data_IF_242397065180
#
_entry.id   IF_242397065180
#
_cell.length_a   1.000
_cell.length_b   1.000
_cell.length_c   1.000
_cell.angle_alpha   90.00
_cell.angle_beta   90.00
_cell.angle_gamma   90.00
#
_symmetry.space_group_name_H-M   'P 1'
#
loop_
_entity.id
_entity.type
_entity.pdbx_description
1 polymer ?
#
# COMPACT_ATOMS: atom_id res chain seq x y z
N UNK A 1 5.29 1.92 75.66
CA UNK A 1 6.21 1.87 74.93
C UNK A 1 6.16 1.10 73.75
N UNK A 2 4.83 0.94 73.55
CA UNK A 2 4.36 0.42 72.30
C UNK A 2 3.64 0.83 70.65
N UNK A 3 3.70 2.51 70.93
CA UNK A 3 2.53 3.13 69.68
C UNK A 3 3.73 3.41 68.63
N UNK A 4 4.90 3.40 68.71
CA UNK A 4 5.73 3.92 68.01
C UNK A 4 6.63 3.02 66.76
N UNK A 5 6.49 1.65 67.11
CA UNK A 5 6.71 0.52 66.24
C UNK A 5 5.82 0.67 65.13
N UNK A 6 4.76 1.29 65.22
CA UNK A 6 3.54 0.58 64.07
C UNK A 6 3.95 2.11 63.40
N UNK A 7 4.01 3.11 64.17
CA UNK A 7 4.56 4.02 62.51
C UNK A 7 5.23 3.92 62.21
N UNK A 8 6.60 3.58 62.19
CA UNK A 8 7.44 2.95 61.05
C UNK A 8 7.41 2.08 60.16
N UNK A 9 6.46 1.27 60.60
CA UNK A 9 5.94 0.14 59.48
C UNK A 9 5.08 0.58 58.75
N UNK A 10 3.87 1.33 58.75
CA UNK A 10 3.33 2.38 58.05
C UNK A 10 3.64 3.21 56.80
N UNK A 11 5.11 3.60 57.97
CA UNK A 11 5.45 4.53 56.50
C UNK A 11 6.56 3.85 55.50
N UNK A 12 7.20 2.80 56.09
CA UNK A 12 8.31 1.84 55.18
C UNK A 12 6.63 1.52 53.97
N UNK A 13 5.81 0.46 54.48
CA UNK A 13 4.94 -0.06 53.61
C UNK A 13 4.09 0.83 52.78
N UNK A 14 4.02 2.30 53.27
CA UNK A 14 3.35 3.50 52.43
C UNK A 14 4.17 3.81 51.42
N UNK A 15 5.88 3.90 52.06
CA UNK A 15 6.49 4.50 50.77
C UNK A 15 7.00 3.70 49.84
N UNK A 16 6.72 1.73 49.73
CA UNK A 16 7.19 0.64 49.15
C UNK A 16 5.86 1.17 47.97
N UNK A 17 5.08 0.97 48.68
CA UNK A 17 3.38 1.50 48.13
C UNK A 17 3.57 2.42 46.96
N UNK A 18 3.22 3.49 47.21
CA UNK A 18 3.58 4.44 46.86
C UNK A 18 5.06 4.42 45.08
N UNK A 19 5.88 3.75 45.81
CA UNK A 19 6.92 3.72 44.86
C UNK A 19 6.24 2.67 43.64
N UNK A 20 6.07 1.72 44.02
CA UNK A 20 4.87 0.86 43.23
C UNK A 20 4.22 1.27 42.40
N UNK A 21 2.86 2.02 43.07
CA UNK A 21 1.94 3.23 42.05
C UNK A 21 2.98 3.82 41.23
N UNK A 22 3.69 4.79 41.64
CA UNK A 22 4.56 5.59 40.53
C UNK A 22 4.91 4.36 39.30
N UNK A 23 5.39 3.48 39.72
CA UNK A 23 5.79 2.53 38.60
C UNK A 23 4.98 1.98 37.83
N UNK A 24 3.83 1.54 38.83
CA UNK A 24 2.74 1.04 37.58
C UNK A 24 1.68 2.30 36.78
N UNK A 25 1.58 3.56 37.21
CA UNK A 25 0.91 4.22 36.45
C UNK A 25 2.34 4.86 35.13
N UNK A 26 3.41 4.93 35.58
CA UNK A 26 4.15 4.91 34.68
C UNK A 26 4.18 4.05 33.33
N UNK A 27 4.10 3.01 33.59
CA UNK A 27 4.13 1.66 32.92
C UNK A 27 2.60 2.14 32.08
N UNK A 28 1.71 2.46 32.43
CA UNK A 28 0.47 2.03 31.93
C UNK A 28 0.58 3.44 30.99
N UNK A 29 1.32 5.15 31.58
CA UNK A 29 1.69 6.18 30.22
C UNK A 29 2.52 5.50 29.15
N UNK A 30 3.41 4.68 29.42
CA UNK A 30 4.07 4.54 28.30
C UNK A 30 3.86 3.14 27.11
N UNK A 31 2.89 2.36 28.27
CA UNK A 31 2.14 1.62 27.16
C UNK A 31 0.78 2.29 26.46
N UNK A 32 0.38 3.16 26.70
CA UNK A 32 -0.53 4.47 26.08
C UNK A 32 -0.07 4.54 24.83
N UNK A 33 1.19 5.55 25.11
CA UNK A 33 2.07 5.88 23.94
C UNK A 33 2.29 4.80 22.85
N UNK A 34 2.71 3.72 22.70
CA UNK A 34 2.93 3.07 22.47
C UNK A 34 1.79 2.87 20.98
N UNK A 35 1.17 2.43 22.11
CA UNK A 35 -0.60 1.49 21.49
C UNK A 35 -0.66 2.96 20.62
N UNK A 36 -0.67 3.93 20.53
CA UNK A 36 -0.78 5.44 19.65
C UNK A 36 0.15 5.36 18.34
N UNK A 37 1.33 5.37 18.65
CA UNK A 37 1.98 4.96 17.76
C UNK A 37 1.76 3.65 17.01
N UNK A 38 1.42 2.47 17.14
CA UNK A 38 1.16 1.39 16.47
C UNK A 38 -0.10 1.59 15.49
N UNK A 39 -1.45 2.69 16.54
CA UNK A 39 -2.69 2.75 15.07
C UNK A 39 -1.89 3.71 14.48
N UNK A 40 -1.29 4.78 14.59
CA UNK A 40 -0.54 5.68 13.54
C UNK A 40 0.48 4.93 12.92
N UNK A 41 1.01 3.93 12.70
CA UNK A 41 1.75 3.02 11.97
C UNK A 41 0.84 2.45 11.05
N UNK A 42 -0.15 1.75 11.32
CA UNK A 42 -1.62 1.03 10.71
C UNK A 42 -1.97 2.44 9.79
N UNK A 43 -2.56 3.09 10.12
CA UNK A 43 -2.61 4.56 9.02
C UNK A 43 -1.94 4.92 8.51
N UNK A 44 -1.02 5.37 8.91
CA UNK A 44 0.19 5.48 8.15
C UNK A 44 0.39 4.24 6.50
N UNK A 45 0.04 3.12 6.94
CA UNK A 45 0.16 2.24 5.84
C UNK A 45 -1.14 2.48 4.93
N UNK A 46 -2.43 2.49 5.50
CA UNK A 46 -3.81 2.57 4.78
C UNK A 46 -3.56 4.45 4.14
N UNK A 47 -2.96 5.28 5.00
CA UNK A 47 -2.62 6.51 3.51
C UNK A 47 -1.74 6.12 2.27
N UNK A 48 -0.69 5.33 2.80
CA UNK A 48 -0.03 5.23 1.29
C UNK A 48 -0.56 4.28 0.78
N UNK A 49 -1.72 3.34 0.82
CA UNK A 49 -2.52 2.56 0.12
C UNK A 49 -3.56 3.49 -0.95
N UNK A 50 -4.19 4.65 -0.17
CA UNK A 50 -4.52 5.24 -0.81
C UNK A 50 -3.98 6.50 -1.61
N UNK A 51 -3.30 6.48 -1.48
CA UNK A 51 -1.82 7.29 -2.65
C UNK A 51 -1.79 6.59 -3.75
N UNK A 52 -1.27 5.26 -3.82
CA UNK A 52 -1.06 4.26 -4.65
C UNK A 52 -2.63 4.09 -5.38
N UNK A 53 -3.46 3.82 -4.99
CA UNK A 53 -4.82 3.62 -5.36
C UNK A 53 -5.14 4.75 -6.15
N UNK A 54 -5.23 6.01 -5.51
CA UNK A 54 -5.15 7.32 -6.38
C UNK A 54 -4.25 7.84 -7.59
N UNK A 55 -2.76 7.47 -7.33
CA UNK A 55 -2.21 7.43 -8.59
C UNK A 55 -2.30 6.38 -9.68
N UNK A 56 -2.77 5.09 -9.79
CA UNK A 56 -3.35 4.54 -10.14
C UNK A 56 -4.39 4.51 -10.91
N UNK A 57 -5.42 5.04 -10.25
CA UNK A 57 -6.68 5.81 -11.09
C UNK A 57 -6.04 7.01 -12.45
N UNK A 58 -4.94 7.91 -11.47
CA UNK A 58 -4.61 8.78 -12.51
C UNK A 58 -3.80 7.89 -13.85
N UNK A 59 -3.50 7.15 -13.73
CA UNK A 59 -2.61 6.83 -15.21
C UNK A 59 -3.74 5.92 -15.93
N UNK A 60 -4.42 5.57 -15.30
CA UNK A 60 -5.54 4.39 -15.82
C UNK A 60 -6.39 5.65 -16.85
N UNK A 61 -7.09 6.74 -16.46
CA UNK A 61 -7.95 7.66 -17.02
C UNK A 61 -6.56 8.42 -17.83
N UNK A 62 -5.35 8.46 -18.37
CA UNK A 62 -4.13 8.92 -18.86
C UNK A 62 -4.45 10.88 -18.33
N UNK A 63 -4.14 11.35 -17.37
CA UNK A 63 -4.14 12.37 -16.49
C UNK A 63 -2.99 13.04 -16.02
N UNK A 64 -2.15 13.96 -17.41
CA UNK A 64 -1.13 13.89 -17.24
C UNK A 64 -0.49 15.18 -16.15
N UNK A 65 -1.01 15.40 -15.49
CA UNK A 65 -0.69 16.25 -14.37
C UNK A 65 -1.16 16.28 -12.73
N UNK A 66 -1.18 14.66 -12.52
CA UNK A 66 -1.31 14.35 -10.96
C UNK A 66 -0.39 14.91 -9.98
N UNK A 67 -0.89 15.24 -9.18
CA UNK A 67 -0.58 15.89 -7.91
C UNK A 67 0.31 14.74 -7.30
N UNK A 68 1.23 15.16 -6.98
CA UNK A 68 2.14 13.70 -6.18
C UNK A 68 2.15 14.28 -4.61
N UNK A 69 1.62 15.04 -4.42
CA UNK A 69 1.48 15.33 -2.59
C UNK A 69 -0.41 15.60 -2.50
N UNK A 70 -1.05 14.69 -1.55
CA UNK A 70 -2.14 15.08 -0.94
C UNK A 70 -2.69 14.81 0.18
N UNK A 71 -3.59 15.44 0.58
CA UNK A 71 -4.32 15.07 2.16
C UNK A 71 -5.06 13.52 1.81
N UNK A 72 -4.74 13.01 3.09
CA UNK A 72 -5.74 12.36 3.43
C UNK A 72 -7.06 12.46 4.46
N UNK A 73 -8.19 12.42 4.43
CA UNK A 73 -9.32 12.44 4.78
C UNK A 73 -10.32 11.19 5.59
N UNK A 74 -10.71 11.83 6.75
CA UNK A 74 -11.48 10.74 7.56
C UNK A 74 -12.89 11.02 6.54
N UNK A 75 -13.90 9.84 7.03
CA UNK A 75 -15.56 9.75 7.00
C UNK A 75 -16.00 11.16 7.14
N UNK A 76 -15.57 12.43 8.34
CA UNK A 76 -16.03 13.38 8.86
C UNK A 76 -15.64 14.40 8.02
N UNK A 77 -14.57 14.62 7.19
CA UNK A 77 -13.84 15.55 6.92
C UNK A 77 -13.03 15.81 7.48
N UNK A 78 -11.97 15.46 8.66
CA UNK A 78 -10.71 16.13 9.35
C UNK A 78 -9.58 15.32 8.08
N UNK A 79 -9.05 15.89 8.52
CA UNK A 79 -7.37 15.81 7.33
C UNK A 79 -6.73 14.98 8.68
N UNK A 80 -6.05 13.55 8.46
CA UNK A 80 -5.61 13.07 9.34
C UNK A 80 -3.86 12.69 8.79
N UNK A 81 -3.96 13.11 7.31
CA UNK A 81 -2.53 12.83 7.07
C UNK A 81 -2.19 13.45 5.38
N UNK A 82 -0.95 12.76 5.14
CA UNK A 82 -0.61 12.94 3.65
C UNK A 82 -0.19 11.95 3.17
N UNK A 83 -0.25 11.78 1.84
CA UNK A 83 0.64 10.98 1.20
C UNK A 83 1.29 11.79 0.63
N UNK A 84 2.74 10.97 -0.33
CA UNK A 84 3.72 11.52 -1.24
C UNK A 84 4.15 10.74 -1.97
N UNK A 85 4.00 10.39 -3.47
CA UNK A 85 4.29 9.54 -4.34
C UNK A 85 5.46 9.64 -5.15
N UNK A 86 6.24 9.26 -5.30
CA UNK A 86 7.20 8.93 -5.84
C UNK A 86 7.15 7.83 -7.01
N UNK A 87 7.79 8.26 -8.40
CA UNK A 87 8.12 7.13 -9.36
C UNK A 87 9.06 7.10 -10.39
N UNK A 88 9.64 5.89 -10.41
CA UNK A 88 10.72 6.08 -11.57
C UNK A 88 10.39 5.18 -13.11
N UNK A 89 10.11 6.00 -14.09
CA UNK A 89 9.69 5.79 -15.28
C UNK A 89 10.59 5.08 -16.19
N UNK A 90 10.81 3.62 -16.51
CA UNK A 90 11.56 3.33 -17.74
C UNK A 90 11.13 3.64 -19.19
N UNK A 91 11.35 4.16 -19.87
CA UNK A 91 10.89 4.49 -21.13
C UNK A 91 12.00 3.23 -22.41
N UNK A 92 11.31 3.31 -22.98
CA UNK A 92 12.12 2.53 -24.28
C UNK A 92 11.48 3.23 -25.80
N UNK A 93 12.10 3.60 -26.78
CA UNK A 93 12.11 3.73 -27.67
C UNK A 93 10.88 5.04 -28.12
N UNK A 94 11.18 5.66 -26.64
CA UNK A 94 9.58 6.94 -26.44
C UNK A 94 8.64 6.44 -26.36
N UNK A 95 8.65 5.39 -25.52
CA UNK A 95 7.40 4.69 -25.19
C UNK A 95 7.54 4.15 -23.57
N UNK A 96 6.76 4.99 -22.76
CA UNK A 96 6.76 4.18 -21.81
C UNK A 96 6.41 2.86 -21.37
N UNK A 97 7.17 1.94 -21.11
CA UNK A 97 7.45 0.65 -20.61
C UNK A 97 6.85 0.56 -19.42
N UNK A 98 7.54 0.36 -18.25
CA UNK A 98 6.98 0.62 -16.97
C UNK A 98 7.56 1.64 -15.87
N UNK A 99 7.03 1.98 -15.00
CA UNK A 99 7.20 2.75 -13.92
C UNK A 99 6.92 1.79 -12.38
N UNK A 100 7.72 1.99 -11.77
CA UNK A 100 8.06 1.92 -10.51
C UNK A 100 7.09 3.32 -9.66
N UNK A 101 5.89 3.08 -8.99
CA UNK A 101 5.51 3.85 -8.17
C UNK A 101 5.61 3.27 -7.02
N UNK A 102 5.85 4.33 -5.94
CA UNK A 102 6.50 4.09 -4.44
C UNK A 102 5.47 5.68 -3.46
N UNK A 103 4.31 4.94 -2.73
CA UNK A 103 3.64 6.23 -2.38
C UNK A 103 4.11 5.92 -0.76
N UNK A 104 4.12 7.40 0.04
CA UNK A 104 4.80 7.29 1.33
C UNK A 104 3.56 7.93 1.83
N UNK A 105 3.55 7.35 3.19
CA UNK A 105 2.53 7.72 4.07
C UNK A 105 2.13 7.88 5.51
N UNK A 106 1.56 9.25 6.12
CA UNK A 106 2.29 9.38 7.39
C UNK A 106 0.93 9.95 7.99
N UNK A 107 0.56 10.13 8.97
CA UNK A 107 -0.29 10.94 9.76
C UNK A 107 0.09 11.99 10.43
N UNK A 108 -0.24 13.38 10.89
CA UNK A 108 -0.01 14.88 11.11
C UNK A 108 0.28 14.43 12.71
N UNK A 109 -0.34 13.43 13.49
CA UNK A 109 0.26 13.06 14.78
C UNK A 109 1.08 12.59 14.94
N UNK A 110 1.91 11.81 14.14
CA UNK A 110 3.16 11.00 13.99
C UNK A 110 4.19 11.34 12.97
N UNK A 111 4.38 12.41 12.50
CA UNK A 111 5.00 12.61 11.37
C UNK A 111 6.18 11.51 11.22
N UNK A 112 6.99 11.15 12.01
CA UNK A 112 8.05 10.43 12.01
C UNK A 112 8.05 8.98 11.73
N UNK A 113 6.77 8.35 11.93
CA UNK A 113 6.38 7.25 11.65
C UNK A 113 5.71 6.97 10.43
N UNK A 114 6.95 6.98 9.09
CA UNK A 114 6.44 6.83 7.44
C UNK A 114 6.41 5.10 6.98
N UNK A 115 5.55 5.13 6.09
CA UNK A 115 5.13 3.75 5.53
C UNK A 115 4.99 3.80 4.13
N UNK A 116 5.71 3.28 3.77
CA UNK A 116 6.38 2.75 1.82
C UNK A 116 5.75 1.72 1.39
N UNK A 117 4.93 2.06 0.07
CA UNK A 117 4.31 0.88 -0.21
C UNK A 117 4.60 0.92 -2.10
N UNK A 118 5.70 -0.21 -2.57
CA UNK A 118 5.95 -0.38 -4.08
C UNK A 118 4.80 -1.34 -5.21
N UNK A 119 4.39 -0.31 -6.12
CA UNK A 119 4.04 -1.21 -6.85
C UNK A 119 4.55 -1.17 -8.19
N UNK A 120 4.87 -2.09 -9.34
CA UNK A 120 5.42 -2.32 -10.39
C UNK A 120 4.22 -1.81 -11.77
N UNK A 121 3.80 -0.93 -12.40
CA UNK A 121 2.93 -0.71 -13.36
C UNK A 121 3.70 -1.10 -14.89
N UNK A 122 3.15 -2.13 -15.29
CA UNK A 122 4.45 -2.26 -16.65
C UNK A 122 2.93 -2.61 -18.08
N UNK A 123 3.62 -2.36 -18.92
CA UNK A 123 2.72 -2.62 -20.32
C UNK A 123 3.11 -4.14 -20.27
N UNK A 124 1.77 -5.10 -21.03
CA UNK A 124 2.19 -5.68 -21.17
C UNK A 124 3.11 -6.41 -22.47
N UNK A 125 4.12 -7.52 -22.79
CA UNK A 125 4.54 -7.25 -23.44
C UNK A 125 4.71 -8.38 -24.70
N UNK A 126 4.20 -7.91 -25.85
CA UNK A 126 4.17 -8.38 -27.19
C UNK A 126 4.29 -10.17 -27.08
N UNK A 127 5.48 -10.63 -26.50
CA UNK A 127 6.10 -11.76 -26.11
C UNK A 127 5.04 -12.57 -25.77
N UNK A 128 4.01 -12.06 -24.91
CA UNK A 128 3.43 -12.73 -24.39
C UNK A 128 2.26 -14.07 -25.45
N UNK A 129 1.95 -12.94 -26.48
CA UNK A 129 0.89 -14.10 -27.48
C UNK A 129 1.71 -14.45 -28.05
N UNK A 130 1.03 -16.05 -28.36
CA UNK A 130 1.60 -16.76 -29.22
C UNK A 130 1.47 -16.36 -30.70
N UNK A 131 0.65 -16.01 -31.24
CA UNK A 131 0.24 -15.47 -32.44
C UNK A 131 -0.19 -13.95 -32.48
N UNK A 132 0.38 -12.95 -33.04
CA UNK A 132 0.11 -11.44 -33.44
C UNK A 132 -0.26 -11.68 -34.73
N UNK A 133 -1.42 -11.37 -35.41
CA UNK A 133 -1.98 -11.46 -37.13
C UNK A 133 -2.38 -10.00 -37.21
N UNK A 134 -2.26 -9.48 -38.76
CA UNK A 134 -2.83 -8.76 -39.25
C UNK A 134 -3.70 -8.42 -40.39
N UNK A 135 -4.33 -9.90 -40.24
CA UNK A 135 -5.37 -10.52 -41.45
C UNK A 135 -6.48 -11.08 -40.92
N UNK A 136 -6.94 -11.43 -42.04
CA UNK A 136 -7.95 -12.68 -41.66
C UNK A 136 -7.32 -14.15 -41.75
N UNK A 137 -7.39 -14.96 -40.51
CA UNK A 137 -6.97 -16.15 -40.65
C UNK A 137 -7.84 -17.05 -40.18
N UNK A 138 -7.59 -18.46 -40.51
CA UNK A 138 -8.33 -19.70 -40.83
C UNK A 138 -7.42 -20.85 -39.61
N UNK A 139 -7.48 -20.63 -38.60
CA UNK A 139 -6.77 -21.67 -37.78
C UNK A 139 -7.83 -23.48 -37.99
N UNK A 140 -7.16 -24.23 -38.34
CA UNK A 140 -7.78 -25.67 -38.87
C UNK A 140 -7.60 -26.45 -37.47
N UNK A 141 -8.58 -27.67 -37.93
CA UNK A 141 -8.81 -28.36 -36.52
C UNK A 141 -7.55 -29.05 -36.44
N UNK A 142 -6.34 -29.18 -36.70
CA UNK A 142 -4.88 -29.85 -36.35
C UNK A 142 -4.26 -28.92 -35.94
N UNK A 143 -4.60 -27.46 -35.85
CA UNK A 143 -3.90 -26.67 -34.92
C UNK A 143 -4.14 -26.82 -33.34
N UNK A 144 -3.39 -26.68 -32.49
CA UNK A 144 -3.33 -26.88 -30.91
C UNK A 144 -2.57 -25.63 -30.01
N UNK A 145 -3.44 -24.59 -30.14
CA UNK A 145 -2.97 -22.88 -29.50
C UNK A 145 -2.09 -22.93 -28.42
N UNK A 146 -1.63 -22.97 -27.86
CA UNK A 146 -1.02 -22.62 -26.58
C UNK A 146 -0.66 -21.07 -25.77
N UNK A 147 -1.50 -20.45 -25.93
CA UNK A 147 -1.21 -18.93 -25.38
C UNK A 147 -1.93 -17.73 -26.10
N UNK A 148 -2.31 -16.84 -25.68
CA UNK A 148 -3.25 -15.91 -26.45
C UNK A 148 -3.03 -15.74 -27.93
N UNK A 149 -4.02 -15.73 -28.52
CA UNK A 149 -4.15 -15.67 -30.19
C UNK A 149 -4.67 -14.43 -30.23
N UNK A 150 -3.79 -13.34 -31.17
CA UNK A 150 -4.70 -12.03 -31.47
C UNK A 150 -4.55 -11.75 -33.20
N UNK A 151 -5.86 -11.19 -33.83
CA UNK A 151 -5.63 -10.76 -34.92
C UNK A 151 -6.61 -9.98 -35.24
N UNK A 152 -5.93 -8.26 -36.21
CA UNK A 152 -6.95 -7.54 -36.17
C UNK A 152 -7.79 -7.77 -37.45
N UNK A 153 -7.34 -9.05 -38.15
CA UNK A 153 -8.71 -9.39 -39.11
C UNK A 153 -9.97 -10.21 -38.64
N UNK A 154 -11.27 -10.94 -39.40
CA UNK A 154 -11.64 -11.47 -38.85
C UNK A 154 -11.04 -13.19 -38.92
N UNK A 155 -11.10 -13.56 -37.89
CA UNK A 155 -10.80 -15.48 -37.24
C UNK A 155 -11.50 -16.43 -37.15
N UNK A 156 -11.49 -17.11 -38.17
CA UNK A 156 -12.19 -18.55 -38.24
C UNK A 156 -11.39 -19.52 -37.45
N UNK A 157 -11.75 -20.11 -36.40
CA UNK A 157 -11.98 -20.92 -35.27
C UNK A 157 -11.92 -22.38 -35.39
N UNK A 158 -11.28 -23.08 -36.03
CA UNK A 158 -11.27 -24.85 -35.83
C UNK A 158 -10.58 -25.43 -35.12
N UNK A 159 -9.76 -24.94 -34.36
CA UNK A 159 -8.79 -25.80 -33.96
C UNK A 159 -9.04 -25.96 -32.29
N UNK A 160 -8.07 -26.43 -31.60
CA UNK A 160 -7.93 -26.67 -30.06
C UNK A 160 -7.65 -25.15 -29.74
N UNK A 161 -7.84 -24.71 -28.75
CA UNK A 161 -7.40 -23.72 -27.94
C UNK A 161 -7.25 -24.02 -26.47
N UNK A 162 -6.32 -23.33 -25.31
CA UNK A 162 -6.10 -23.62 -24.50
C UNK A 162 -5.88 -21.74 -23.85
N UNK A 163 -6.37 -20.62 -24.56
CA UNK A 163 -6.50 -19.23 -24.10
C UNK A 163 -7.49 -18.76 -24.82
N UNK A 164 -7.12 -17.50 -25.04
CA UNK A 164 -8.20 -16.45 -25.39
C UNK A 164 -7.54 -16.38 -26.82
N UNK A 165 -8.94 -16.21 -27.78
CA UNK A 165 -8.84 -15.61 -29.27
C UNK A 165 -9.48 -14.18 -29.10
N UNK A 166 -8.34 -13.12 -29.34
CA UNK A 166 -9.10 -11.87 -29.85
C UNK A 166 -9.02 -11.34 -31.11
#
# INVERSE_FOLDING_TARGET
MKKGFTTSYVLVFGMIFLIMLAGLLGFILTQLKISKQKIAWHEALNIAEAGLEYYKWCINNNIENCSTTKTYYDLSGKAIGKFEIQFESNQNCGKLISQKIVSTGYTFDFPNIKRKIATFYGRESVAKYSYILNSNVWVGSDHVIKGPFHSNGGIRFDGTNYSTVS
#
